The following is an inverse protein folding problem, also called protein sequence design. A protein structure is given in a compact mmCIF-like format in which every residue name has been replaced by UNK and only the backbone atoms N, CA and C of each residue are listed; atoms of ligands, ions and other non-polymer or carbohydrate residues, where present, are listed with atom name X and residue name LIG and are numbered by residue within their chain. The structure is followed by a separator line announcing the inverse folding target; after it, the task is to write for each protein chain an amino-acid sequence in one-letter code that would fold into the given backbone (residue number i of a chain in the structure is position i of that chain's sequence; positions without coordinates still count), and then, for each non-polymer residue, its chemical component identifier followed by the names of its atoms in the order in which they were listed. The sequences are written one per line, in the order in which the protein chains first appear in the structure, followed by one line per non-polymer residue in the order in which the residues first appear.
data_IF_567191831431
#
_entry.id   IF_567191831431
#
_cell.length_a   1.000
_cell.length_b   1.000
_cell.length_c   1.000
_cell.angle_alpha   90.00
_cell.angle_beta   90.00
_cell.angle_gamma   90.00
#
_symmetry.space_group_name_H-M   'P 1'
#
loop_
_entity.id
_entity.type
_entity.pdbx_description
1 polymer ?
#
# COMPACT_ATOMS: atom_id res chain seq x y z
N UNK A 1 -13.62 45.77 -20.86
CA UNK A 1 -11.95 44.96 -20.40
C UNK A 1 -11.79 45.72 -18.70
N UNK A 2 -12.56 47.14 -18.15
CA UNK A 2 -12.02 46.93 -16.58
C UNK A 2 -13.22 46.42 -15.25
N UNK A 3 -14.30 45.92 -15.95
CA UNK A 3 -15.67 45.42 -15.23
C UNK A 3 -15.12 43.68 -14.88
N UNK A 4 -14.38 43.21 -15.44
CA UNK A 4 -13.72 41.34 -15.58
C UNK A 4 -12.43 41.61 -14.83
N UNK A 5 -11.64 42.70 -14.82
CA UNK A 5 -10.75 42.87 -13.77
C UNK A 5 -10.76 42.98 -12.38
N UNK A 6 -11.65 43.17 -12.01
CA UNK A 6 -12.53 43.78 -10.61
C UNK A 6 -13.26 42.44 -10.42
N UNK A 7 -13.63 41.76 -11.04
CA UNK A 7 -14.55 40.53 -10.90
C UNK A 7 -13.15 39.43 -10.44
N UNK A 8 -12.02 39.26 -11.26
CA UNK A 8 -11.29 38.69 -10.85
C UNK A 8 -10.58 38.68 -9.84
N UNK A 9 -10.08 40.14 -9.35
CA UNK A 9 -9.70 40.11 -7.81
C UNK A 9 -11.11 40.21 -6.45
N UNK A 10 -11.96 40.38 -6.98
CA UNK A 10 -12.85 39.88 -5.72
C UNK A 10 -13.26 38.70 -6.00
N UNK A 11 -12.88 37.54 -6.61
CA UNK A 11 -12.79 35.94 -6.70
C UNK A 11 -11.12 35.57 -5.79
N UNK A 12 -10.43 36.51 -5.19
CA UNK A 12 -9.52 36.46 -4.75
C UNK A 12 -9.77 36.33 -3.21
N UNK A 13 -10.96 37.01 -2.86
CA UNK A 13 -11.53 38.05 -1.39
C UNK A 13 -12.31 36.70 -0.41
N UNK A 14 -12.63 35.71 -1.12
CA UNK A 14 -13.36 34.80 -0.06
C UNK A 14 -12.16 33.06 0.32
N UNK A 15 -11.25 32.93 -0.04
CA UNK A 15 -10.83 31.63 0.85
C UNK A 15 -9.78 32.34 1.46
N UNK A 16 -10.57 31.87 2.96
CA UNK A 16 -9.82 31.83 4.34
C UNK A 16 -9.60 30.62 4.57
N UNK A 17 -8.59 30.69 6.01
CA UNK A 17 -8.08 29.61 6.27
C UNK A 17 -9.27 29.04 7.62
N UNK A 18 -9.75 27.77 7.61
CA UNK A 18 -10.76 27.18 8.41
C UNK A 18 -9.44 26.73 9.73
N UNK A 19 -8.53 26.44 10.04
CA UNK A 19 -7.86 26.80 11.22
C UNK A 19 -6.37 26.71 11.09
N UNK A 20 -5.80 27.95 12.17
CA UNK A 20 -4.14 28.30 11.86
C UNK A 20 -3.60 27.93 13.26
N UNK A 21 -2.47 27.93 13.64
CA UNK A 21 -2.08 27.75 15.20
C UNK A 21 -1.08 28.67 15.14
N UNK A 22 -0.74 28.67 16.85
CA UNK A 22 0.67 30.08 17.12
C UNK A 22 2.09 29.03 16.99
N UNK A 23 3.07 30.04 17.33
CA UNK A 23 4.52 29.13 17.26
C UNK A 23 4.39 28.58 18.38
N UNK A 24 3.69 28.08 19.52
CA UNK A 24 3.30 27.45 20.21
C UNK A 24 2.37 26.21 20.18
N UNK A 25 1.86 25.97 18.77
CA UNK A 25 1.22 24.89 17.84
C UNK A 25 -0.53 25.18 18.87
N UNK A 26 -0.54 26.08 19.37
CA UNK A 26 -1.79 26.40 19.83
C UNK A 26 -3.11 27.25 18.64
N UNK A 27 -4.24 26.70 18.43
CA UNK A 27 -4.79 27.34 17.89
C UNK A 27 -5.32 29.09 17.62
N UNK A 28 -5.40 29.53 16.91
CA UNK A 28 -5.92 31.23 17.21
C UNK A 28 -6.80 31.22 17.13
N UNK A 29 -7.36 32.06 17.95
CA UNK A 29 -8.94 32.93 17.79
C UNK A 29 -9.83 33.10 16.84
N UNK A 30 -8.73 33.99 15.86
CA UNK A 30 -8.72 34.43 14.36
C UNK A 30 -7.85 34.07 13.38
N UNK A 31 -8.68 33.13 12.65
CA UNK A 31 -8.09 32.87 11.50
C UNK A 31 -7.25 33.80 10.06
N UNK A 32 -6.10 32.96 10.00
CA UNK A 32 -5.52 33.79 8.75
C UNK A 32 -5.91 33.95 8.09
N UNK A 33 -5.78 34.99 6.54
CA UNK A 33 -5.60 34.64 5.44
C UNK A 33 -4.64 33.92 4.81
N UNK A 34 -4.83 32.83 3.86
CA UNK A 34 -3.85 32.01 3.25
C UNK A 34 -2.14 33.17 3.25
N UNK A 35 -1.33 33.06 3.31
CA UNK A 35 0.00 33.82 3.05
C UNK A 35 1.06 32.72 2.63
N UNK A 36 1.84 33.04 1.43
CA UNK A 36 3.43 32.71 0.91
C UNK A 36 4.44 32.88 1.88
N UNK A 37 4.30 31.71 2.17
CA UNK A 37 5.35 31.24 3.60
C UNK A 37 7.07 31.09 2.97
N UNK A 38 7.15 30.99 1.92
CA UNK A 38 8.26 30.19 1.42
C UNK A 38 8.48 29.15 1.00
N UNK A 39 9.11 28.20 1.14
CA UNK A 39 9.41 26.52 0.85
C UNK A 39 8.38 25.61 2.05
N UNK A 40 7.23 24.98 1.90
CA UNK A 40 6.73 24.17 2.80
C UNK A 40 7.32 23.00 2.38
N UNK A 41 7.78 22.65 3.24
CA UNK A 41 8.93 21.31 3.87
C UNK A 41 8.27 19.99 3.85
N UNK A 42 6.93 19.61 4.43
CA UNK A 42 6.27 18.66 4.33
C UNK A 42 6.01 18.96 3.49
N UNK A 43 5.29 19.66 2.29
CA UNK A 43 4.12 19.73 1.11
C UNK A 43 5.06 19.95 0.35
N UNK A 44 5.93 20.13 -0.27
CA UNK A 44 6.89 20.64 -1.44
C UNK A 44 6.49 21.30 -2.50
N UNK A 45 4.99 20.56 -2.92
CA UNK A 45 4.05 21.27 -4.15
C UNK A 45 3.13 22.08 -3.58
N UNK A 46 3.11 22.78 -2.29
CA UNK A 46 2.84 24.36 -2.11
C UNK A 46 3.80 25.22 -2.10
N UNK A 47 4.93 25.09 -2.42
CA UNK A 47 6.15 25.80 -1.64
C UNK A 47 5.71 27.09 -2.87
N UNK A 48 6.00 28.28 -2.49
CA UNK A 48 5.93 29.22 -3.51
C UNK A 48 4.12 29.77 -3.37
N UNK A 49 3.30 28.91 -2.75
CA UNK A 49 1.97 29.47 -3.43
C UNK A 49 1.48 29.79 -1.95
N UNK A 50 0.58 30.75 -1.47
CA UNK A 50 -0.43 31.00 -0.57
C UNK A 50 -1.06 30.36 -0.07
N UNK A 51 -0.55 30.13 1.61
CA UNK A 51 -0.92 28.61 1.93
C UNK A 51 -1.83 28.77 3.30
N UNK A 52 -2.60 27.92 3.73
CA UNK A 52 -3.02 28.58 5.01
C UNK A 52 -2.31 27.93 6.17
N UNK A 53 -0.90 27.09 6.32
CA UNK A 53 -0.66 26.53 7.29
C UNK A 53 0.51 27.45 7.96
N UNK A 54 0.97 27.53 9.25
CA UNK A 54 2.78 28.02 9.47
C UNK A 54 3.20 27.14 9.10
N UNK A 55 4.60 27.77 9.60
CA UNK A 55 6.02 27.21 9.58
C UNK A 55 6.13 26.63 11.09
N UNK A 56 5.26 26.50 12.10
CA UNK A 56 5.12 25.46 13.21
C UNK A 56 4.09 24.26 12.29
N UNK A 57 3.18 24.87 12.05
CA UNK A 57 2.76 23.35 11.61
C UNK A 57 3.14 22.77 10.21
N UNK A 58 4.19 22.96 9.32
CA UNK A 58 4.85 22.67 9.04
C UNK A 58 6.33 21.69 9.17
N UNK A 59 6.39 22.24 10.60
CA UNK A 59 7.60 21.44 10.88
C UNK A 59 6.56 20.34 11.87
N UNK A 60 5.88 20.68 12.39
CA UNK A 60 5.20 18.97 13.35
C UNK A 60 4.62 18.03 12.19
N UNK A 61 3.90 18.91 11.27
CA UNK A 61 3.59 17.63 9.91
C UNK A 61 5.12 16.87 9.89
N UNK A 62 6.39 17.54 9.54
CA UNK A 62 7.39 16.62 9.38
C UNK A 62 7.70 15.64 10.43
N UNK A 63 7.41 15.97 11.43
CA UNK A 63 7.53 15.03 12.37
C UNK A 63 6.39 13.90 12.72
N UNK A 64 5.42 14.09 12.49
CA UNK A 64 4.01 13.25 12.02
C UNK A 64 4.33 12.18 10.80
N UNK A 65 4.56 13.16 9.93
CA UNK A 65 5.14 12.32 8.44
C UNK A 65 6.06 10.87 8.32
N UNK A 66 7.44 10.84 9.25
CA UNK A 66 7.89 10.28 10.03
C UNK A 66 7.51 9.09 10.82
N UNK A 67 6.40 9.43 11.46
CA UNK A 67 5.88 8.33 12.12
C UNK A 67 4.84 7.74 11.06
N UNK A 68 4.45 8.26 10.48
CA UNK A 68 3.05 8.00 9.38
C UNK A 68 3.94 6.83 8.18
N UNK A 69 5.21 7.37 7.60
CA UNK A 69 6.32 6.49 6.71
C UNK A 69 6.76 5.13 7.90
N UNK A 70 7.27 5.16 9.05
CA UNK A 70 7.17 4.04 10.04
C UNK A 70 5.91 3.05 9.94
N UNK A 71 4.95 3.79 10.04
CA UNK A 71 3.69 2.91 9.99
C UNK A 71 2.93 2.40 9.11
N UNK A 72 3.23 3.29 7.40
CA UNK A 72 2.55 3.31 6.56
C UNK A 72 3.69 2.63 5.08
N UNK A 73 4.65 3.75 5.54
CA UNK A 73 5.40 3.16 4.01
C UNK A 73 6.21 1.69 4.57
N UNK A 74 6.94 1.68 3.22
CA UNK A 74 7.95 0.67 3.50
C UNK A 74 8.61 0.11 4.46
N UNK A 75 9.29 1.08 5.34
CA UNK A 75 9.79 1.46 6.74
C UNK A 75 9.01 -0.18 7.96
N UNK A 76 7.49 0.44 7.45
CA UNK A 76 6.77 -0.53 8.36
C UNK A 76 5.93 -1.97 7.94
N UNK A 77 6.98 -2.00 7.08
CA UNK A 77 5.99 -3.37 6.18
C UNK A 77 4.52 -3.09 5.40
N UNK A 78 4.51 -1.50 4.88
CA UNK A 78 3.44 -0.94 4.18
C UNK A 78 3.98 -0.66 3.09
N UNK A 79 3.93 0.18 2.67
CA UNK A 79 3.80 0.54 1.26
C UNK A 79 4.04 2.18 0.61
N UNK A 80 5.10 2.65 0.45
CA UNK A 80 5.50 4.00 0.56
C UNK A 80 4.68 5.09 -0.45
N UNK A 81 3.38 4.26 -1.30
CA UNK A 81 2.55 5.24 -2.28
C UNK A 81 1.26 5.31 -1.13
N UNK A 82 1.03 4.50 -0.17
CA UNK A 82 0.11 4.79 0.73
C UNK A 82 0.72 6.18 1.59
N UNK A 83 1.94 6.02 2.42
CA UNK A 83 2.22 6.95 3.02
C UNK A 83 2.59 8.28 2.12
N UNK A 84 2.72 8.83 0.52
CA UNK A 84 2.89 9.61 0.58
C UNK A 84 1.01 10.37 -0.14
N UNK A 85 0.09 9.34 -0.33
CA UNK A 85 -0.95 9.89 -0.33
C UNK A 85 -1.56 10.28 0.56
N UNK A 86 -1.38 9.44 1.58
CA UNK A 86 -1.51 10.14 3.32
C UNK A 86 -0.98 11.86 3.60
N UNK A 87 0.38 11.70 3.53
CA UNK A 87 0.86 12.72 3.40
C UNK A 87 0.47 14.01 2.32
N UNK A 88 -0.39 13.52 1.26
CA UNK A 88 -0.29 14.84 0.69
C UNK A 88 -2.73 15.24 0.57
N UNK A 89 -2.79 14.17 1.48
CA UNK A 89 -4.36 14.27 2.29
C UNK A 89 -4.33 15.25 3.50
N UNK A 90 -3.23 15.28 4.08
CA UNK A 90 -3.04 16.33 5.61
C UNK A 90 -2.41 16.97 4.50
N UNK A 91 -1.62 17.01 3.96
CA UNK A 91 -1.11 18.73 3.54
C UNK A 91 -2.36 19.19 3.23
N UNK A 92 -3.02 18.72 2.10
CA UNK A 92 -4.28 19.71 1.82
C UNK A 92 -5.16 19.78 3.34
N UNK A 93 -5.74 19.03 3.76
CA UNK A 93 -6.04 19.44 5.12
C UNK A 93 -5.54 20.90 5.87
N UNK A 94 -4.06 20.59 6.10
CA UNK A 94 -3.45 21.63 6.80
C UNK A 94 -2.70 23.04 6.26
N UNK A 95 -2.55 22.54 5.09
CA UNK A 95 -1.92 23.64 4.31
C UNK A 95 -3.10 24.32 3.37
N UNK A 96 -4.12 23.87 2.85
CA UNK A 96 -4.72 24.25 1.40
C UNK A 96 -5.30 25.59 1.17
N UNK A 97 -4.91 26.70 0.46
CA UNK A 97 -5.29 28.34 0.78
C UNK A 97 -7.12 28.69 0.82
N UNK A 98 -7.78 26.98 0.47
CA UNK A 98 -9.30 27.17 0.33
C UNK A 98 -9.83 25.87 1.70
N UNK A 99 -9.06 26.04 2.58
CA UNK A 99 -9.81 24.88 3.68
C UNK A 99 -11.03 25.50 4.39
N UNK A 100 -11.61 27.04 4.25
CA UNK A 100 -13.36 26.96 4.29
C UNK A 100 -14.12 26.60 3.65
N UNK A 101 -13.68 25.81 2.45
CA UNK A 101 -14.94 25.56 1.65
C UNK A 101 -14.92 23.69 1.74
N UNK A 102 -14.11 23.38 2.54
CA UNK A 102 -14.49 21.54 3.23
C UNK A 102 -14.32 21.43 4.36
N UNK A 103 -13.79 22.34 5.57
CA UNK A 103 -13.81 22.22 6.92
C UNK A 103 -14.78 22.93 7.86
N UNK A 104 -15.19 22.68 8.67
CA UNK A 104 -15.73 23.94 9.69
C UNK A 104 -15.12 23.25 11.12
N UNK A 105 -15.40 24.47 11.77
CA UNK A 105 -14.34 24.77 13.11
C UNK A 105 -16.27 24.69 14.33
N UNK A 106 -16.37 23.73 15.06
CA UNK A 106 -17.45 23.77 15.88
C UNK A 106 -17.30 24.68 17.14
N UNK A 107 -15.90 24.74 17.37
CA UNK A 107 -15.46 25.15 18.43
C UNK A 107 -14.74 23.74 19.65
N UNK A 108 -14.32 24.40 21.01
CA UNK A 108 -13.63 23.69 21.83
C UNK A 108 -14.09 22.92 22.49
N UNK A 109 -14.05 21.70 23.12
CA UNK A 109 -14.60 20.43 24.06
C UNK A 109 -13.17 19.88 24.66
N UNK A 110 -14.17 19.68 26.23
CA UNK A 110 -12.89 18.80 26.62
C UNK A 110 -12.92 17.41 26.74
N UNK A 111 -12.04 16.37 25.99
CA UNK A 111 -11.94 14.93 25.78
C UNK A 111 -11.25 14.02 26.82
N UNK A 112 -11.11 12.97 26.90
CA UNK A 112 -10.10 12.10 27.54
C UNK A 112 -9.18 12.10 26.68
N UNK A 113 -7.97 11.82 26.95
CA UNK A 113 -6.88 10.95 25.50
C UNK A 113 -6.89 9.58 25.88
N UNK A 114 -7.25 9.73 24.36
CA UNK A 114 -7.45 7.88 23.78
C UNK A 114 -6.17 7.62 24.13
N UNK A 115 -5.05 7.98 24.43
CA UNK A 115 -3.84 7.29 24.72
C UNK A 115 -3.59 7.59 26.49
N UNK A 116 -4.58 8.12 27.02
CA UNK A 116 -4.43 7.82 28.00
C UNK A 116 -5.70 8.52 29.33
N UNK A 117 -6.41 7.32 29.89
CA UNK A 117 -7.50 7.71 30.34
C UNK A 117 -7.55 8.57 31.71
N UNK A 118 -6.53 8.77 32.00
CA UNK A 118 -6.86 10.01 33.24
C UNK A 118 -6.20 11.26 32.90
N UNK A 119 -5.94 11.06 31.58
CA UNK A 119 -5.68 13.08 31.56
C UNK A 119 -6.92 13.67 30.75
N UNK A 120 -7.26 14.76 30.59
CA UNK A 120 -8.20 15.15 29.90
C UNK A 120 -7.55 16.61 29.33
N UNK A 121 -8.36 16.56 28.00
CA UNK A 121 -7.22 17.75 26.91
C UNK A 121 -8.34 18.46 26.57
N UNK A 122 -7.87 19.92 26.77
CA UNK A 122 -9.03 20.24 25.41
C UNK A 122 -8.61 20.26 24.29
N UNK A 123 -9.64 19.79 23.01
CA UNK A 123 -9.57 20.14 21.80
C UNK A 123 -10.61 20.77 20.56
N UNK A 124 -9.76 20.78 19.79
CA UNK A 124 -10.63 22.26 18.61
C UNK A 124 -11.62 20.32 17.99
N UNK A 125 -12.90 20.92 17.94
CA UNK A 125 -13.96 20.06 17.03
C UNK A 125 -13.79 20.80 15.58
N UNK A 126 -13.72 19.75 15.07
CA UNK A 126 -13.28 19.92 13.48
C UNK A 126 -13.88 18.99 12.60
N UNK A 127 -15.33 19.67 11.83
CA UNK A 127 -15.62 18.73 10.67
C UNK A 127 -15.36 18.85 9.44
N UNK A 128 -14.55 17.84 9.16
CA UNK A 128 -13.92 17.46 7.37
C UNK A 128 -14.44 16.73 6.68
N UNK A 129 -15.04 17.77 5.98
CA UNK A 129 -16.01 17.26 4.72
C UNK A 129 -14.67 16.88 3.63
N UNK A 130 -15.31 15.18 2.83
CA UNK A 130 -14.24 14.64 2.19
C UNK A 130 -14.85 14.02 1.13
N UNK A 131 -14.62 14.20 -0.23
CA UNK A 131 -15.09 13.54 -1.47
C UNK A 131 -15.15 11.94 -1.35
N UNK A 132 -16.10 11.46 -1.40
CA UNK A 132 -16.17 9.90 -1.30
C UNK A 132 -15.05 9.14 -2.36
N UNK A 133 -14.76 9.84 -3.22
CA UNK A 133 -13.73 8.94 -4.33
C UNK A 133 -12.22 9.47 -3.74
N UNK A 134 -11.94 10.29 -3.29
CA UNK A 134 -10.76 10.70 -2.50
C UNK A 134 -10.43 9.98 -1.34
N UNK A 135 -11.62 10.19 -0.77
CA UNK A 135 -11.62 8.27 0.69
C UNK A 135 -11.13 6.88 -0.10
N UNK A 136 -11.92 6.98 -0.68
CA UNK A 136 -11.78 5.14 -1.24
C UNK A 136 -10.27 5.03 -2.42
N UNK A 137 -9.88 6.61 -2.90
CA UNK A 137 -8.43 6.09 -3.39
C UNK A 137 -7.11 6.24 -2.71
N UNK A 138 -7.15 7.06 -1.48
CA UNK A 138 -6.24 6.94 -0.39
C UNK A 138 -6.63 5.32 0.06
N UNK A 139 -7.40 5.23 0.74
CA UNK A 139 -7.85 4.01 1.01
C UNK A 139 -7.27 2.85 0.53
N UNK A 140 -7.35 3.05 -0.77
CA UNK A 140 -7.43 1.41 -1.38
C UNK A 140 -5.65 1.16 -1.65
N UNK A 141 -4.74 2.32 -1.41
CA UNK A 141 -3.70 2.33 -1.41
C UNK A 141 -2.67 1.87 -0.23
N UNK A 142 -3.53 2.15 0.71
CA UNK A 142 -3.11 1.80 1.92
C UNK A 142 -4.03 0.91 3.16
N UNK A 143 -5.20 -0.01 2.23
CA UNK A 143 -5.79 -1.41 2.77
C UNK A 143 -5.32 -2.78 3.27
N UNK A 144 -4.25 -2.65 2.39
CA UNK A 144 -3.38 -3.86 2.50
C UNK A 144 -2.17 -3.47 3.44
N UNK A 145 -1.63 -2.59 3.84
CA UNK A 145 -0.31 -2.08 4.81
C UNK A 145 -0.63 -3.21 6.14
N UNK A 146 0.97 -3.61 6.79
CA UNK A 146 0.40 -4.54 7.75
C UNK A 146 -0.16 -3.94 9.03
N UNK A 147 -0.52 -2.55 9.24
CA UNK A 147 -1.21 -1.52 10.00
C UNK A 147 -2.56 -1.43 9.72
N UNK A 148 -3.39 -1.35 8.78
CA UNK A 148 -4.01 -1.26 8.56
C UNK A 148 -5.15 -2.38 8.18
N UNK A 149 -4.97 -3.67 7.80
CA UNK A 149 -4.63 -5.06 8.06
C UNK A 149 -5.38 -5.45 9.27
N UNK A 150 -3.80 -5.24 10.39
CA UNK A 150 -4.19 -5.56 11.59
C UNK A 150 -5.47 -4.95 12.77
N UNK A 151 -5.27 -3.64 12.54
CA UNK A 151 -6.41 -2.58 12.71
C UNK A 151 -7.89 -2.98 12.10
N UNK A 152 -8.64 -3.52 13.05
CA UNK A 152 -10.14 -3.97 12.68
C UNK A 152 -11.09 -2.55 12.21
N UNK A 153 -10.93 -1.18 13.48
CA UNK A 153 -11.37 -0.38 12.61
C UNK A 153 -11.05 0.33 11.41
N UNK A 154 -9.61 0.31 10.69
CA UNK A 154 -9.44 0.75 9.52
C UNK A 154 -10.13 -0.18 8.63
N UNK A 155 -10.93 -1.03 8.44
CA UNK A 155 -11.84 -2.17 7.40
C UNK A 155 -11.87 -1.45 6.03
N UNK A 156 -12.64 0.03 6.74
CA UNK A 156 -13.08 0.44 5.52
C UNK A 156 -12.56 1.98 5.39
N UNK A 157 -12.77 2.79 4.36
CA UNK A 157 -12.24 4.12 4.24
C UNK A 157 -13.51 4.89 5.44
N UNK A 158 -14.34 4.62 5.77
CA UNK A 158 -14.85 5.62 6.94
C UNK A 158 -13.88 5.26 8.22
N UNK A 159 -13.95 4.11 8.35
CA UNK A 159 -13.22 3.60 9.62
C UNK A 159 -11.48 3.99 9.69
N UNK A 160 -10.84 3.77 8.70
CA UNK A 160 -9.83 4.63 8.46
C UNK A 160 -9.54 5.96 8.62
N UNK A 161 -10.28 6.69 8.25
CA UNK A 161 -10.14 8.22 8.09
C UNK A 161 -10.75 8.77 9.44
N UNK A 162 -11.57 7.81 10.25
CA UNK A 162 -11.98 8.10 11.65
C UNK A 162 -10.60 7.88 12.35
N UNK A 163 -10.29 6.55 12.61
CA UNK A 163 -9.60 6.10 13.34
C UNK A 163 -8.45 7.38 13.37
N UNK A 164 -7.68 7.72 12.28
CA UNK A 164 -6.70 8.83 12.35
C UNK A 164 -7.45 9.97 12.87
N UNK A 165 -8.38 10.64 12.95
CA UNK A 165 -9.04 11.40 13.05
C UNK A 165 -9.31 11.58 14.77
N UNK A 166 -9.21 10.36 15.15
CA UNK A 166 -9.48 10.03 16.95
C UNK A 166 -8.05 10.14 17.19
N UNK A 167 -6.83 9.89 16.49
CA UNK A 167 -5.34 9.62 16.89
C UNK A 167 -5.39 11.01 17.08
N UNK A 168 -5.82 11.91 16.07
CA UNK A 168 -5.55 13.76 16.28
C UNK A 168 -5.93 14.43 17.68
N UNK A 169 -6.62 13.49 18.26
CA UNK A 169 -6.76 13.97 19.86
C UNK A 169 -5.93 14.07 20.60
N UNK A 170 -4.91 13.08 20.79
CA UNK A 170 -3.64 13.08 21.48
C UNK A 170 -2.87 13.87 21.34
N UNK A 171 -2.74 13.80 19.87
CA UNK A 171 -0.62 14.34 19.03
C UNK A 171 -1.24 16.00 18.64
N UNK A 172 -2.77 15.85 18.30
CA UNK A 172 -2.80 17.50 17.49
C UNK A 172 -3.44 18.52 18.09
N UNK A 173 -4.38 17.79 19.72
CA UNK A 173 -5.42 18.62 20.05
C UNK A 173 -6.52 18.87 19.33
N UNK A 174 -7.00 17.84 18.38
CA UNK A 174 -8.34 18.23 17.29
C UNK A 174 -8.89 16.58 17.61
N UNK A 175 -10.08 16.92 17.95
CA UNK A 175 -11.13 15.98 17.26
C UNK A 175 -11.71 16.50 15.82
N UNK A 176 -10.84 15.74 15.28
CA UNK A 176 -11.25 14.99 13.44
C UNK A 176 -12.87 14.19 13.31
N UNK A 177 -13.78 15.10 13.06
CA UNK A 177 -14.86 14.15 12.52
C UNK A 177 -14.95 14.01 10.92
N UNK A 178 -14.72 13.09 10.16
CA UNK A 178 -14.90 13.19 8.66
C UNK A 178 -15.81 12.69 8.26
N UNK A 179 -16.17 13.72 7.33
CA UNK A 179 -18.08 13.59 6.51
C UNK A 179 -17.88 13.13 5.28
N UNK A 180 -18.37 12.31 4.69
CA UNK A 180 -18.36 11.97 2.99
C UNK A 180 -19.29 12.69 2.65
N UNK A 181 -19.08 13.78 1.52
CA UNK A 181 -19.82 14.72 0.99
C UNK A 181 -19.32 14.88 -0.93
N UNK A 182 -20.67 14.82 -1.26
CA UNK A 182 -19.85 15.05 -3.15
C UNK A 182 -20.11 16.59 -3.64
N UNK A 183 -20.47 17.33 -2.81
CA UNK A 183 -20.60 18.80 -2.82
C UNK A 183 -19.63 19.48 -2.13
N UNK A 184 -18.69 20.37 -1.86
CA UNK A 184 -18.25 21.59 -0.93
C UNK A 184 -17.23 20.72 -0.12
N UNK A 185 -16.23 19.59 -0.89
CA UNK A 185 -16.08 18.57 -0.12
C UNK A 185 -14.34 18.98 -0.73
N UNK A 186 -13.43 18.04 0.42
CA UNK A 186 -12.18 18.22 -0.17
C UNK A 186 -11.89 17.22 -1.48
N UNK A 187 -11.05 17.53 -2.39
CA UNK A 187 -11.30 17.02 -3.57
C UNK A 187 -9.67 17.55 -4.36
N UNK A 188 -8.94 16.33 -4.56
CA UNK A 188 -7.58 16.61 -5.58
C UNK A 188 -7.45 15.86 -6.72
N UNK A 189 -7.20 15.63 -7.83
CA UNK A 189 -7.47 14.77 -8.68
C UNK A 189 -5.98 14.01 -9.06
N UNK A 190 -5.05 13.95 -8.08
CA UNK A 190 -3.68 13.11 -8.80
C UNK A 190 -3.50 12.11 -7.60
N UNK A 191 -4.79 11.28 -7.05
CA UNK A 191 -4.07 10.36 -5.85
C UNK A 191 -3.49 9.21 -6.63
N UNK A 192 -2.61 8.60 -6.49
CA UNK A 192 -2.00 7.34 -7.06
C UNK A 192 -2.52 5.78 -6.57
N UNK A 193 -2.39 5.34 -7.84
CA UNK A 193 -2.68 4.09 -7.16
C UNK A 193 -1.34 3.04 -6.46
N UNK A 194 -1.31 2.06 -5.30
CA UNK A 194 -0.02 1.50 -5.14
C UNK A 194 0.79 0.45 -5.96
N UNK A 195 0.46 1.03 -7.51
CA UNK A 195 1.17 -0.13 -8.29
C UNK A 195 1.80 1.19 -9.48
N UNK A 196 1.64 2.57 -8.90
CA UNK A 196 2.09 3.02 -9.29
C UNK A 196 4.03 3.63 -9.51
N UNK A 197 4.78 3.75 -10.38
CA UNK A 197 5.72 3.91 -10.51
C UNK A 197 6.14 5.03 -10.50
N UNK A 198 8.07 5.03 -9.83
CA UNK A 198 8.77 6.22 -9.54
C UNK A 198 8.80 7.12 -10.73
N UNK A 199 8.69 8.19 -10.43
CA UNK A 199 8.76 9.42 -11.28
C UNK A 199 10.04 10.04 -11.44
N UNK A 200 11.00 10.14 -10.54
CA UNK A 200 12.37 11.16 -10.56
C UNK A 200 13.48 9.97 -9.70
N UNK A 201 14.32 9.72 -10.18
CA UNK A 201 15.31 9.34 -9.53
C UNK A 201 16.99 10.15 -9.15
N UNK A 202 17.00 10.31 -8.03
CA UNK A 202 18.73 10.27 -8.02
C UNK A 202 19.47 9.48 -7.01
N UNK A 203 20.85 10.06 -7.38
CA UNK A 203 22.19 9.30 -7.25
C UNK A 203 23.43 9.81 -6.23
N UNK A 204 23.07 9.40 -5.15
CA UNK A 204 23.84 10.58 -4.06
C UNK A 204 24.86 9.15 -3.30
N UNK A 205 26.09 9.54 -2.55
CA UNK A 205 27.01 8.59 -1.62
C UNK A 205 26.13 7.70 -1.12
N UNK A 206 24.92 8.02 -0.62
CA UNK A 206 23.84 6.51 0.21
C UNK A 206 22.97 6.08 -0.45
N UNK A 207 23.36 6.17 -1.63
CA UNK A 207 22.46 5.39 -2.67
C UNK A 207 21.72 5.37 -4.12
N UNK A 208 21.00 5.10 -4.30
CA UNK A 208 19.65 5.48 -5.18
C UNK A 208 18.50 5.67 -4.49
N UNK A 209 17.58 6.91 -4.53
CA UNK A 209 16.76 8.04 -3.81
C UNK A 209 15.56 7.84 -5.00
N UNK A 210 14.46 7.02 -4.82
CA UNK A 210 13.27 7.16 -5.76
C UNK A 210 12.51 8.74 -5.50
N UNK A 211 11.78 9.37 -6.47
CA UNK A 211 10.83 10.33 -5.78
C UNK A 211 9.07 9.82 -6.52
N UNK A 212 8.15 10.52 -5.96
CA UNK A 212 7.20 10.93 -6.78
C UNK A 212 7.58 12.77 -7.45
N UNK A 213 6.00 12.85 -8.04
CA UNK A 213 5.83 13.77 -8.41
C UNK A 213 5.94 15.17 -7.88
N UNK A 214 5.37 14.74 -6.42
CA UNK A 214 5.12 15.67 -5.17
C UNK A 214 6.97 15.95 -4.56
N UNK A 215 7.23 15.20 -4.77
CA UNK A 215 8.72 15.55 -3.91
C UNK A 215 8.67 14.39 -2.71
N UNK A 216 8.20 13.45 -2.69
CA UNK A 216 7.76 12.42 -1.29
C UNK A 216 9.25 11.44 -1.93
N UNK A 217 9.87 11.40 -1.25
CA UNK A 217 10.79 9.77 -1.12
C UNK A 217 10.63 8.75 -1.01
N UNK A 218 10.57 7.78 -2.32
CA UNK A 218 10.24 6.60 -2.00
C UNK A 218 11.18 5.31 -2.12
N UNK A 219 10.83 4.67 -0.95
CA UNK A 219 12.25 3.64 -0.86
C UNK A 219 12.39 2.29 -1.92
N UNK A 220 11.47 1.62 -2.36
CA UNK A 220 10.83 0.55 -3.14
C UNK A 220 9.28 0.45 -3.58
N UNK A 221 9.30 -0.28 -4.60
CA UNK A 221 8.20 -0.74 -5.48
C UNK A 221 7.35 -1.81 -4.01
N UNK A 222 6.28 -1.40 -3.61
CA UNK A 222 4.75 -1.90 -3.12
C UNK A 222 4.78 -3.66 -3.22
N UNK A 223 5.23 -3.90 -2.51
CA UNK A 223 5.14 -6.11 -2.25
C UNK A 223 3.64 -6.24 -2.93
N UNK A 224 3.03 -7.34 -3.57
CA UNK A 224 1.74 -8.12 -3.48
C UNK A 224 1.12 -8.13 -2.16
N UNK A 225 2.12 -7.96 -1.21
CA UNK A 225 1.57 -8.18 0.21
C UNK A 225 0.51 -7.18 0.84
N UNK A 226 1.25 -5.95 0.25
CA UNK A 226 0.51 -4.71 0.23
C UNK A 226 -0.32 -3.44 -0.53
N UNK A 227 0.53 -4.42 -1.61
CA UNK A 227 -0.70 -3.87 -2.58
C UNK A 227 -1.14 -5.02 -3.51
N UNK A 228 -2.34 -5.16 -3.50
CA UNK A 228 -2.99 -5.93 -4.61
C UNK A 228 -3.22 -5.79 -6.21
N UNK A 229 -2.79 -4.27 -6.51
CA UNK A 229 -2.63 -4.38 -7.94
C UNK A 229 -1.23 -4.31 -8.08
N UNK A 230 -0.51 -4.46 -7.27
CA UNK A 230 1.12 -5.22 -7.52
C UNK A 230 1.20 -6.66 -7.51
N UNK A 231 0.21 -7.49 -7.70
CA UNK A 231 0.21 -8.78 -7.66
C UNK A 231 0.05 -8.95 -9.18
N UNK A 232 0.84 -9.98 -9.65
CA UNK A 232 1.37 -10.53 -10.92
C UNK A 232 0.56 -11.56 -11.34
N UNK A 233 -1.28 -11.28 -11.22
CA UNK A 233 -1.89 -12.59 -11.49
C UNK A 233 -1.94 -13.76 -12.72
N UNK A 234 -0.57 -13.06 -13.12
CA UNK A 234 -0.17 -14.17 -14.61
C UNK A 234 0.94 -14.98 -13.94
N UNK A 235 1.50 -14.39 -12.87
CA UNK A 235 2.25 -15.77 -11.85
C UNK A 235 1.16 -16.71 -11.56
N UNK A 236 1.03 -17.68 -11.99
CA UNK A 236 0.24 -18.68 -11.33
C UNK A 236 0.93 -19.33 -10.37
N UNK A 237 0.00 -19.00 -8.77
CA UNK A 237 0.70 -19.06 -7.55
C UNK A 237 0.70 -20.91 -7.44
N UNK A 238 0.07 -21.68 -8.26
CA UNK A 238 -0.06 -22.89 -8.48
C UNK A 238 0.12 -23.67 -9.91
N UNK A 239 0.79 -24.10 -10.51
CA UNK A 239 1.06 -24.51 -11.39
C UNK A 239 0.04 -26.24 -10.96
N UNK A 240 -0.92 -26.38 -11.99
CA UNK A 240 -1.58 -28.03 -11.78
C UNK A 240 -0.47 -28.82 -12.07
N UNK A 241 0.18 -29.83 -10.47
CA UNK A 241 1.17 -30.82 -11.03
C UNK A 241 0.43 -31.41 -12.59
N UNK A 242 1.23 -31.66 -13.71
CA UNK A 242 0.57 -32.57 -14.62
C UNK A 242 0.26 -33.83 -14.30
N UNK A 243 -0.69 -34.37 -15.31
CA UNK A 243 -1.23 -35.62 -15.03
C UNK A 243 -0.31 -36.97 -14.82
N UNK A 244 1.02 -36.37 -14.70
CA UNK A 244 2.23 -37.50 -14.88
C UNK A 244 3.14 -36.81 -13.65
N UNK A 245 2.66 -36.03 -12.90
CA UNK A 245 3.80 -35.86 -12.01
C UNK A 245 4.36 -36.47 -11.08
N UNK A 246 5.25 -37.04 -10.79
CA UNK A 246 5.61 -38.13 -10.23
C UNK A 246 5.68 -39.11 -11.03
N UNK A 247 5.31 -39.27 -12.12
CA UNK A 247 5.64 -40.27 -13.24
C UNK A 247 6.85 -40.67 -13.69
N UNK A 248 7.91 -40.95 -12.85
CA UNK A 248 9.69 -41.02 -13.38
C UNK A 248 9.62 -42.29 -14.43
N UNK A 249 9.52 -41.64 -15.72
CA UNK A 249 9.07 -42.90 -16.55
C UNK A 249 10.57 -43.64 -16.80
N UNK A 250 11.74 -43.07 -16.44
CA UNK A 250 12.92 -43.78 -16.57
C UNK A 250 12.84 -45.34 -15.80
N UNK A 251 12.35 -45.08 -14.29
CA UNK A 251 12.20 -46.26 -13.38
C UNK A 251 11.71 -47.66 -14.09
N UNK A 252 9.80 -47.03 -14.94
CA UNK A 252 9.38 -47.98 -15.86
C UNK A 252 9.88 -49.01 -16.20
N UNK A 253 10.50 -48.24 -17.54
CA UNK A 253 11.01 -48.55 -18.44
C UNK A 253 12.34 -49.38 -18.31
N UNK A 254 13.10 -49.29 -16.92
CA UNK A 254 14.35 -50.07 -17.08
C UNK A 254 13.21 -51.30 -16.26
N UNK A 255 12.28 -50.85 -15.14
CA UNK A 255 11.82 -52.66 -14.71
C UNK A 255 10.71 -53.53 -15.62
N UNK A 256 10.13 -52.62 -16.31
CA UNK A 256 9.54 -53.35 -17.40
C UNK A 256 10.67 -53.73 -18.62
N UNK A 257 11.91 -53.42 -18.89
CA UNK A 257 12.74 -53.85 -19.52
C UNK A 257 13.35 -54.97 -18.77
N UNK A 258 13.94 -54.97 -17.15
CA UNK A 258 14.48 -55.83 -16.65
C UNK A 258 13.66 -56.95 -16.85
N UNK A 259 11.88 -57.20 -16.76
CA UNK A 259 11.06 -57.78 -16.41
C UNK A 259 11.04 -58.78 -18.30
N UNK A 260 11.00 -57.97 -18.34
CA UNK A 260 11.77 -58.88 -20.31
C UNK A 260 12.69 -59.61 -20.64
N UNK A 261 13.60 -59.08 -20.38
CA UNK A 261 15.01 -59.37 -20.50
C UNK A 261 14.47 -61.24 -19.43
N UNK A 262 14.21 -61.31 -18.30
CA UNK A 262 14.09 -61.83 -17.48
C UNK A 262 13.13 -63.33 -17.85
N UNK A 263 12.05 -62.89 -18.54
CA UNK A 263 11.24 -63.54 -19.23
C UNK A 263 11.79 -64.66 -20.50
N UNK A 264 12.67 -63.93 -21.58
CA UNK A 264 13.47 -64.18 -22.44
C UNK A 264 14.36 -65.01 -21.81
N UNK A 265 15.05 -64.85 -20.87
CA UNK A 265 16.40 -65.43 -20.63
C UNK A 265 15.80 -67.01 -20.14
N UNK A 266 14.67 -67.30 -19.28
CA UNK A 266 13.73 -68.02 -18.55
C UNK A 266 13.59 -69.03 -20.08
N UNK A 267 12.35 -68.30 -20.60
CA UNK A 267 12.32 -68.98 -22.17
C UNK A 267 13.31 -70.16 -23.03
N UNK A 268 14.27 -69.12 -23.17
CA UNK A 268 15.60 -69.41 -23.75
C UNK A 268 16.10 -70.56 -22.66
N UNK A 269 16.38 -70.52 -21.44
CA UNK A 269 17.05 -71.64 -20.69
C UNK A 269 15.72 -72.80 -20.91
N UNK A 270 14.68 -73.31 -20.97
CA UNK A 270 13.56 -73.63 -20.93
C UNK A 270 13.90 -74.22 -22.22
N UNK A 271 13.82 -74.18 -23.34
CA UNK A 271 14.21 -74.21 -24.77
C UNK A 271 15.29 -75.29 -24.49
N UNK A 272 16.58 -74.80 -24.20
CA UNK A 272 17.71 -75.06 -24.13
C UNK A 272 17.74 -77.20 -23.09
N UNK A 273 16.97 -76.57 -22.27
CA UNK A 273 16.59 -78.01 -21.76
C UNK A 273 16.11 -78.94 -21.94
N UNK A 274 14.80 -78.53 -22.79
CA UNK A 274 14.37 -79.56 -23.90
C UNK A 274 15.01 -80.36 -24.90
N UNK A 275 15.75 -79.09 -25.76
CA UNK A 275 16.70 -79.69 -26.14
C UNK A 275 17.86 -80.62 -25.93
N UNK A 276 18.11 -80.17 -24.99
CA UNK A 276 19.42 -81.52 -23.95
C UNK A 276 18.40 -83.01 -24.08
N UNK A 277 16.99 -82.70 -23.39
CA UNK A 277 16.59 -83.70 -23.34
C UNK A 277 16.28 -84.83 -24.14
N UNK A 278 15.73 -84.09 -25.12
CA UNK A 278 15.32 -84.65 -26.40
C UNK A 278 16.92 -85.43 -26.94
N UNK A 279 17.91 -84.60 -27.03
CA UNK A 279 19.40 -84.96 -27.35
C UNK A 279 20.21 -86.39 -26.73
N UNK A 280 19.55 -86.45 -25.49
CA UNK A 280 20.21 -87.63 -24.35
C UNK A 280 19.36 -88.26 -24.66
N UNK A 281 17.73 -89.01 -25.38
CA UNK A 281 16.91 -89.65 -25.44
C UNK A 281 17.74 -90.07 -26.67
N UNK A 282 17.62 -89.44 -28.17
CA UNK A 282 18.46 -89.75 -29.06
C UNK A 282 19.92 -90.32 -28.80
N UNK A 283 20.86 -89.97 -27.87
CA UNK A 283 22.03 -90.98 -28.10
C UNK A 283 21.60 -92.19 -27.33
N UNK A 284 20.54 -92.01 -26.18
CA UNK A 284 20.46 -93.87 -25.09
C UNK A 284 19.93 -94.57 -26.61
N UNK A 285 19.03 -94.46 -26.96
CA UNK A 285 18.51 -94.87 -28.34
C UNK A 285 19.78 -95.38 -29.42
N UNK A 286 20.16 -94.69 -29.65
CA UNK A 286 21.25 -95.17 -30.71
C UNK A 286 22.43 -96.72 -30.07
N UNK A 287 21.89 -96.30 -28.59
CA UNK A 287 22.97 -97.54 -27.98
C UNK A 287 22.18 -98.43 -27.87
N UNK A 288 20.83 -98.54 -28.24
CA UNK A 288 20.23 -100.21 -27.87
C UNK A 288 20.02 -100.23 -29.47
N UNK A 289 20.36 -99.72 -30.17
CA UNK A 289 20.05 -100.36 -31.85
C UNK A 289 21.22 -100.71 -32.40
N UNK A 290 22.43 -100.79 -31.90
CA UNK A 290 23.73 -101.06 -31.95
C UNK A 290 24.41 -102.03 -31.58
#
# INVERSE_FOLDING_TARGET
MKIQIFLILLYYCYSRCAFTVDENDKPIETDRDPEIIGTVEACPFFSDQPVCCTRSQDRSMIKDFKSLDATFGNDGGGCDICGSNMKRFWCHYTCSPNQSEFMKISGRQNMTDPLNSSKIIEVQMVTLEVHPQIACEVFSSCKRTSFATQVSAMASPGGFFTFQGEQAVGEGGQYIKVEFQESNSLYFEDIWSCNHNYSRTTEDETGIHYWDDFGYELHGECGCNTCENSCQSDKILYEPPGILYGFEGTYILFAWGWAILLSLAITIIRRCQQKKFELSDLEEQKQILG
#
